data_IF_547392725361
#
_entry.id   IF_547392725361
#
_cell.length_a   1.000
_cell.length_b   1.000
_cell.length_c   1.000
_cell.angle_alpha   90.00
_cell.angle_beta   90.00
_cell.angle_gamma   90.00
#
_symmetry.space_group_name_H-M   'P 1'
#
loop_
_entity.id
_entity.type
_entity.pdbx_description
1 polymer ?
#
# COMPACT_ATOMS: atom_id res chain seq x y z
N UNK A 1 8.65 19.01 8.24
CA UNK A 1 7.99 19.30 7.09
C UNK A 1 7.16 18.52 6.52
N UNK A 2 5.80 18.76 6.02
CA UNK A 2 5.03 17.83 4.94
C UNK A 2 4.97 18.54 3.84
N UNK A 3 5.05 17.91 2.78
CA UNK A 3 4.86 18.22 1.54
C UNK A 3 3.63 18.07 0.93
N UNK A 4 3.07 18.58 -0.35
CA UNK A 4 1.75 18.18 -0.93
C UNK A 4 2.25 18.68 -2.01
N UNK A 5 3.27 18.58 -2.83
CA UNK A 5 4.13 19.07 -4.33
C UNK A 5 4.34 17.91 -5.09
N UNK A 6 4.16 17.97 -5.88
CA UNK A 6 4.04 16.68 -6.83
C UNK A 6 5.06 17.30 -8.41
N UNK A 7 5.74 16.64 -8.94
CA UNK A 7 6.87 16.53 -9.76
C UNK A 7 6.62 15.61 -11.01
N UNK A 8 7.16 15.53 -11.81
CA UNK A 8 7.00 15.14 -13.46
C UNK A 8 8.19 15.14 -14.22
N UNK A 9 8.69 13.59 -13.93
CA UNK A 9 9.83 13.10 -14.90
C UNK A 9 9.28 12.72 -15.72
N UNK A 10 10.39 13.29 -17.09
CA UNK A 10 10.20 12.66 -18.81
C UNK A 10 11.15 11.33 -19.20
N UNK A 11 10.34 10.22 -19.38
CA UNK A 11 11.07 9.12 -19.14
C UNK A 11 12.23 9.08 -20.56
N UNK A 12 11.50 9.46 -21.77
CA UNK A 12 11.93 9.66 -22.85
C UNK A 12 13.14 10.61 -22.96
N UNK A 13 13.01 11.79 -22.95
CA UNK A 13 14.40 13.17 -22.29
C UNK A 13 15.25 12.79 -21.17
N UNK A 14 14.58 11.66 -20.27
CA UNK A 14 16.07 11.74 -19.14
C UNK A 14 15.81 12.84 -18.28
N UNK A 15 14.75 13.64 -17.99
CA UNK A 15 14.63 14.96 -17.79
C UNK A 15 13.08 15.24 -16.70
N UNK A 16 13.59 15.89 -15.48
CA UNK A 16 12.63 16.75 -15.11
C UNK A 16 12.34 17.81 -15.65
N UNK A 17 10.88 17.50 -15.63
CA UNK A 17 10.31 18.87 -16.59
C UNK A 17 10.21 20.46 -15.83
N UNK A 18 11.46 21.05 -16.18
CA UNK A 18 11.78 22.08 -15.46
C UNK A 18 10.14 23.15 -15.17
N UNK A 19 9.70 23.68 -14.24
CA UNK A 19 8.91 24.95 -13.81
C UNK A 19 7.55 23.88 -13.80
N UNK A 20 7.82 22.72 -13.66
CA UNK A 20 6.76 21.71 -13.98
C UNK A 20 6.33 21.33 -12.00
N UNK A 21 5.79 21.73 -11.31
CA UNK A 21 5.47 21.54 -10.47
C UNK A 21 3.73 21.75 -9.93
N UNK A 22 2.99 20.60 -9.26
CA UNK A 22 1.92 21.15 -8.92
C UNK A 22 1.86 20.72 -7.31
N UNK A 23 1.08 21.16 -6.78
CA UNK A 23 0.51 21.23 -5.40
C UNK A 23 -0.64 20.28 -5.67
N UNK A 24 -1.20 20.18 -4.72
CA UNK A 24 -2.60 19.10 -4.64
C UNK A 24 -3.51 19.90 -4.32
N UNK A 25 -4.24 20.55 -5.06
CA UNK A 25 -5.29 21.86 -4.76
C UNK A 25 -6.42 20.74 -5.21
N UNK A 26 -7.50 20.96 -4.53
CA UNK A 26 -8.89 20.41 -4.97
C UNK A 26 -9.68 21.28 -4.32
N UNK A 27 -10.91 21.45 -5.32
CA UNK A 27 -11.94 22.88 -5.51
C UNK A 27 -11.49 24.04 -5.10
N UNK A 28 -9.92 24.55 -5.34
CA UNK A 28 -9.09 25.86 -4.72
C UNK A 28 -8.91 25.66 -3.46
N UNK A 29 -8.46 24.54 -2.87
CA UNK A 29 -8.08 24.15 -1.30
C UNK A 29 -6.92 23.79 -1.46
N UNK A 30 -5.92 24.01 -1.07
CA UNK A 30 -4.87 23.00 -0.83
C UNK A 30 -4.56 22.03 0.57
N UNK A 31 -4.52 20.91 -0.69
CA UNK A 31 -4.58 19.38 0.42
C UNK A 31 -3.33 19.41 1.56
N UNK A 32 -3.81 19.33 2.66
CA UNK A 32 -2.76 19.13 3.42
C UNK A 32 -1.59 17.86 3.02
N UNK A 33 -0.13 18.83 3.34
CA UNK A 33 0.88 18.15 3.15
C UNK A 33 1.39 16.72 4.14
N UNK A 34 1.68 15.28 3.43
CA UNK A 34 1.76 13.79 3.91
C UNK A 34 3.06 13.38 3.63
N UNK A 35 3.37 12.59 4.84
CA UNK A 35 4.24 11.48 4.20
C UNK A 35 3.68 9.88 4.43
N UNK A 36 4.42 8.71 4.11
CA UNK A 36 3.77 7.76 4.07
C UNK A 36 2.47 7.30 3.31
N UNK A 37 2.34 8.14 2.81
CA UNK A 37 0.99 7.75 1.74
C UNK A 37 1.33 6.53 0.84
N UNK A 38 -0.19 6.02 0.30
CA UNK A 38 -0.51 5.03 -0.53
C UNK A 38 -0.35 5.63 -2.27
N UNK A 39 0.57 5.24 -3.01
CA UNK A 39 -0.09 5.53 -3.97
C UNK A 39 -0.20 4.54 -5.39
N UNK A 40 -1.30 4.19 -6.12
CA UNK A 40 -0.83 3.63 -7.58
C UNK A 40 -1.72 4.38 -8.34
N UNK A 41 -1.83 3.15 -9.83
CA UNK A 41 -2.47 3.89 -10.95
C UNK A 41 -3.39 2.89 -11.75
N UNK A 42 -4.38 3.31 -12.49
CA UNK A 42 -5.18 2.42 -13.54
C UNK A 42 -4.63 2.51 -14.75
N UNK A 43 -3.72 3.17 -15.24
CA UNK A 43 -2.96 3.59 -16.33
C UNK A 43 -3.18 4.80 -16.82
N UNK A 44 -4.31 5.39 -16.28
CA UNK A 44 -5.01 6.90 -16.71
C UNK A 44 -4.81 7.84 -15.65
N UNK A 45 -4.91 7.36 -14.65
CA UNK A 45 -5.22 8.67 -13.59
C UNK A 45 -3.73 8.04 -12.66
N UNK A 46 -3.68 8.48 -11.96
CA UNK A 46 -2.89 8.56 -10.22
C UNK A 46 -3.65 8.51 -9.42
N UNK A 47 -3.25 7.65 -8.32
CA UNK A 47 -4.14 7.93 -6.97
C UNK A 47 -3.31 8.08 -5.97
N UNK A 48 -2.67 9.19 -4.61
CA UNK A 48 -2.55 9.43 -3.61
C UNK A 48 -3.47 9.23 -2.48
N UNK A 49 -2.94 8.95 -1.14
CA UNK A 49 -4.11 8.64 -0.18
C UNK A 49 -3.61 8.54 1.04
N UNK A 50 -4.30 8.24 1.83
CA UNK A 50 -4.03 8.34 3.51
C UNK A 50 -2.65 8.88 3.84
N UNK A 51 -1.32 8.27 4.61
CA UNK A 51 -0.57 9.00 5.34
C UNK A 51 -1.15 9.71 6.30
N UNK A 52 0.46 10.46 6.86
CA UNK A 52 0.12 11.44 8.11
C UNK A 52 0.79 12.36 7.90
N UNK A 53 0.39 13.18 8.38
CA UNK A 53 0.85 15.05 8.68
C UNK A 53 1.58 15.13 10.08
N UNK A 54 1.14 16.73 9.67
CA UNK A 54 0.85 17.78 11.07
C UNK A 54 0.30 16.77 12.52
N UNK A 55 0.66 17.15 13.96
CA UNK A 55 0.32 16.86 14.74
C UNK A 55 0.03 15.50 14.78
N UNK A 56 0.68 14.51 14.09
CA UNK A 56 0.67 13.17 13.99
C UNK A 56 -1.06 13.14 13.16
N UNK A 57 -1.47 13.45 12.91
CA UNK A 57 -3.03 13.59 12.23
C UNK A 57 -2.85 12.12 10.84
N UNK A 58 -3.39 11.31 11.12
CA UNK A 58 -3.44 10.69 10.28
C UNK A 58 -4.87 10.29 9.17
N UNK A 59 -4.28 10.35 7.94
CA UNK A 59 -5.65 10.39 7.07
C UNK A 59 -6.44 9.21 6.64
N UNK A 60 -7.28 9.59 6.20
CA UNK A 60 -8.64 8.70 5.38
C UNK A 60 -8.99 9.31 3.93
N UNK A 61 -8.42 9.82 3.16
CA UNK A 61 -8.83 10.41 2.02
C UNK A 61 -7.60 9.56 1.08
N UNK A 62 -8.83 10.03 -0.11
CA UNK A 62 -7.70 9.58 -1.58
C UNK A 62 -8.04 10.61 -2.44
N UNK A 63 -7.23 11.14 -3.18
CA UNK A 63 -7.07 11.57 -4.73
C UNK A 63 -6.76 11.24 -5.55
N UNK A 64 -7.38 11.64 -6.87
CA UNK A 64 -7.19 11.41 -8.43
C UNK A 64 -6.36 12.61 -8.95
N UNK A 65 -5.46 12.20 -9.65
CA UNK A 65 -4.91 12.82 -10.28
C UNK A 65 -5.23 12.58 -11.86
N UNK A 66 -5.52 13.45 -12.60
CA UNK A 66 -6.07 13.48 -13.85
C UNK A 66 -4.83 14.32 -14.73
N UNK A 67 -3.71 13.87 -15.61
CA UNK A 67 -2.61 13.91 -16.22
C UNK A 67 -3.06 14.54 -17.61
N UNK A 68 -3.98 14.73 -18.08
CA UNK A 68 -4.11 15.39 -19.22
C UNK A 68 -4.73 16.97 -18.72
N UNK A 69 -5.63 16.95 -17.57
CA UNK A 69 -6.30 18.26 -17.45
C UNK A 69 -5.24 18.78 -16.10
N UNK A 70 -4.69 17.89 -15.62
CA UNK A 70 -3.36 18.28 -14.70
C UNK A 70 -4.49 18.74 -13.36
N UNK A 71 -5.46 18.29 -13.10
CA UNK A 71 -6.02 18.75 -11.93
C UNK A 71 -6.65 17.36 -10.76
N UNK A 72 -7.05 17.89 -10.14
CA UNK A 72 -6.66 16.96 -8.74
C UNK A 72 -8.67 16.68 -8.17
N UNK A 73 -8.93 15.64 -7.58
CA UNK A 73 -10.43 15.90 -7.14
C UNK A 73 -9.98 14.54 -5.89
N UNK A 74 -11.24 14.82 -4.94
CA UNK A 74 -11.35 13.72 -3.98
C UNK A 74 -12.11 12.66 -4.39
N UNK A 75 -11.58 11.51 -3.90
CA UNK A 75 -12.48 10.16 -4.37
C UNK A 75 -12.85 9.47 -2.96
N UNK A 76 -13.91 9.53 -2.61
CA UNK A 76 -14.66 8.37 -1.20
C UNK A 76 -13.87 7.26 -1.05
N UNK A 77 -13.04 7.35 0.16
CA UNK A 77 -12.11 5.94 0.38
C UNK A 77 -12.99 5.70 1.94
N UNK A 78 -13.79 4.25 1.52
CA UNK A 78 -14.17 3.64 2.70
C UNK A 78 -13.27 2.98 3.78
N UNK A 79 -12.04 3.08 3.40
CA UNK A 79 -11.18 2.00 4.64
C UNK A 79 -10.95 3.12 5.46
N UNK A 80 -10.02 2.35 6.90
CA UNK A 80 -9.98 2.93 7.64
C UNK A 80 -8.44 3.93 7.42
N UNK A 81 -8.54 5.09 8.50
CA UNK A 81 -7.35 5.75 8.00
C UNK A 81 -6.33 5.10 8.61
N UNK A 82 -4.76 5.19 7.98
CA UNK A 82 -3.93 4.86 8.03
C UNK A 82 -2.53 5.32 7.57
N UNK A 83 -0.96 5.20 7.77
CA UNK A 83 -0.26 5.63 7.02
C UNK A 83 1.03 4.59 7.12
N UNK A 84 1.73 4.73 6.15
CA UNK A 84 2.31 3.52 5.86
C UNK A 84 2.07 1.95 5.36
N UNK A 85 0.87 1.91 4.79
CA UNK A 85 0.19 0.74 4.27
C UNK A 85 0.57 0.66 2.80
N UNK A 86 -0.15 -0.21 2.46
CA UNK A 86 0.19 -1.13 0.79
C UNK A 86 -0.58 -1.08 -0.36
N UNK A 87 -0.34 -0.79 -1.49
CA UNK A 87 -1.50 -0.93 -2.43
C UNK A 87 -1.07 -1.86 -3.35
N UNK A 88 -1.35 -2.99 -3.93
CA UNK A 88 -1.05 -3.99 -5.17
C UNK A 88 -2.26 -3.84 -6.48
N UNK A 89 -1.70 -3.44 -7.14
CA UNK A 89 -2.62 -3.80 -8.31
C UNK A 89 -2.70 -5.39 -8.94
N UNK A 90 -4.15 -6.00 -9.09
CA UNK A 90 -4.12 -7.45 -9.55
C UNK A 90 -5.45 -7.82 -10.57
N UNK A 91 -5.44 -8.03 -11.69
CA UNK A 91 -6.60 -8.19 -12.35
C UNK A 91 -7.77 -6.76 -12.53
N UNK A 92 -6.87 -6.09 -13.01
CA UNK A 92 -7.78 -4.54 -12.92
C UNK A 92 -8.41 -3.92 -12.08
N UNK A 93 -8.08 -4.15 -10.96
CA UNK A 93 -8.12 -3.44 -9.36
C UNK A 93 -6.90 -3.13 -8.34
N UNK A 94 -6.71 -2.16 -8.05
CA UNK A 94 -6.01 -1.89 -6.77
C UNK A 94 -6.74 -1.80 -5.45
N UNK A 95 -5.45 -2.73 -4.27
CA UNK A 95 -6.17 -3.50 -3.33
C UNK A 95 -5.21 -2.71 -2.42
N UNK A 96 -6.27 -1.76 -1.06
CA UNK A 96 -4.99 -1.00 -0.23
C UNK A 96 -5.34 -1.79 0.95
N UNK A 97 -4.38 -1.70 1.67
CA UNK A 97 -4.35 -2.89 3.07
C UNK A 97 -3.00 -2.55 4.28
N UNK A 98 -2.88 -2.86 5.02
CA UNK A 98 -2.13 -2.90 5.98
C UNK A 98 -2.22 -1.06 6.43
N UNK A 99 -0.88 -1.13 7.59
CA UNK A 99 -0.54 0.43 7.54
C UNK A 99 -1.00 0.42 9.31
N UNK A 100 -0.47 1.58 9.86
CA UNK A 100 -1.05 2.45 11.00
C UNK A 100 -1.94 3.28 11.35
N UNK A 101 -2.90 3.52 12.56
CA UNK A 101 -3.81 4.20 12.42
C UNK A 101 -3.22 5.07 13.73
N UNK A 102 -2.73 4.81 14.40
CA UNK A 102 -1.70 6.14 15.22
C UNK A 102 -0.09 6.17 14.81
N UNK A 103 0.14 6.86 14.65
CA UNK A 103 2.23 7.37 14.88
C UNK A 103 2.30 7.03 16.19
N UNK A 104 3.45 5.87 16.10
CA UNK A 104 4.13 5.52 16.91
C UNK A 104 3.07 4.28 17.56
N UNK A 105 2.11 3.61 17.92
CA UNK A 105 1.86 2.73 17.90
C UNK A 105 2.20 1.30 17.64
N UNK A 106 2.40 0.52 18.12
CA UNK A 106 3.30 -0.21 18.06
C UNK A 106 2.18 -1.65 17.88
N UNK A 107 0.93 -1.14 17.90
CA UNK A 107 0.09 -2.53 17.56
C UNK A 107 -1.63 -1.96 17.14
N UNK A 108 -1.48 -0.83 16.73
CA UNK A 108 -2.84 -0.01 16.58
C UNK A 108 -2.86 -0.09 14.78
N UNK A 109 -2.61 -1.19 14.28
CA UNK A 109 -3.22 -1.57 12.37
C UNK A 109 -4.14 -1.62 12.31
N UNK A 110 -4.19 -1.14 10.57
CA UNK A 110 -5.58 -1.22 10.30
C UNK A 110 -5.76 -2.47 9.74
N UNK A 111 -6.79 -3.20 10.00
CA UNK A 111 -7.37 -4.49 9.59
C UNK A 111 -8.14 -4.75 8.08
N UNK A 112 -8.64 -3.78 7.58
CA UNK A 112 -9.34 -3.94 6.23
C UNK A 112 -8.24 -4.12 5.31
N UNK A 113 -9.35 -4.61 4.14
CA UNK A 113 -8.65 -4.92 2.81
C UNK A 113 -9.90 -3.64 1.95
N UNK A 114 -9.23 -3.26 1.17
CA UNK A 114 -10.00 -2.02 0.47
C UNK A 114 -9.74 -2.13 -1.29
N UNK A 115 -10.58 -2.49 -1.62
CA UNK A 115 -10.38 -2.62 -3.29
C UNK A 115 -11.08 -1.61 -3.66
N UNK A 116 -10.72 -0.96 -5.41
CA UNK A 116 -10.97 0.31 -5.96
C UNK A 116 -10.29 -0.58 -7.62
N UNK A 117 -11.71 -0.68 -7.91
CA UNK A 117 -12.21 -1.48 -9.34
C UNK A 117 -12.00 -0.36 -10.42
N UNK A 118 -11.13 -0.58 -11.28
CA UNK A 118 -10.78 0.37 -12.58
C UNK A 118 -11.68 0.31 -13.78
N UNK A 119 -12.68 -0.68 -13.84
CA UNK A 119 -13.62 -0.43 -14.71
C UNK A 119 -15.03 0.32 -14.32
N UNK A 120 -15.41 0.17 -12.98
CA UNK A 120 -16.77 0.95 -12.14
C UNK A 120 -16.29 2.09 -11.26
N UNK A 121 -14.75 2.39 -11.29
CA UNK A 121 -14.12 3.57 -10.78
C UNK A 121 -14.62 3.48 -9.19
N UNK A 122 -14.75 2.36 -8.89
CA UNK A 122 -15.51 2.78 -7.34
C UNK A 122 -14.95 1.73 -6.35
N UNK A 123 -14.79 1.99 -5.03
CA UNK A 123 -14.33 1.60 -3.86
C UNK A 123 -15.50 0.07 -3.40
N UNK A 124 -14.92 -0.74 -2.76
CA UNK A 124 -15.22 -2.28 -2.29
C UNK A 124 -14.44 -2.76 -0.81
N UNK A 125 -15.35 -2.40 0.25
CA UNK A 125 -14.99 -3.14 1.57
C UNK A 125 -14.68 -4.73 1.18
N UNK A 126 -13.40 -5.74 0.91
CA UNK A 126 -13.58 -6.92 1.06
C UNK A 126 -13.99 -7.35 2.53
N UNK A 127 -14.57 -8.57 1.87
CA UNK A 127 -15.49 -9.34 3.53
C UNK A 127 -14.85 -9.61 4.81
N UNK A 128 -13.45 -10.33 4.09
CA UNK A 128 -12.39 -10.44 5.03
C UNK A 128 -11.17 -9.48 5.59
N UNK A 129 -11.59 -9.50 6.80
CA UNK A 129 -10.44 -8.49 7.42
C UNK A 129 -9.26 -9.44 8.40
N UNK A 130 -8.40 -8.31 8.16
CA UNK A 130 -7.03 -9.00 8.60
C UNK A 130 -7.10 -9.24 10.33
N UNK A 131 -8.28 -9.85 10.65
CA UNK A 131 -8.65 -10.52 11.75
C UNK A 131 -9.07 -11.66 12.08
N UNK A 132 -8.27 -12.28 13.05
CA UNK A 132 -8.93 -13.45 13.40
C UNK A 132 -10.66 -13.59 13.58
N UNK A 133 -11.12 -14.68 13.06
CA UNK A 133 -12.79 -14.71 12.85
C UNK A 133 -13.02 -15.72 13.94
N UNK A 134 -13.72 -16.17 15.10
CA UNK A 134 -13.76 -17.35 15.11
C UNK A 134 -14.92 -18.28 14.68
N UNK A 135 -14.95 -19.10 13.99
CA UNK A 135 -15.21 -19.89 13.70
C UNK A 135 -15.38 -20.01 12.20
N UNK A 136 -14.64 -19.88 11.44
CA UNK A 136 -13.82 -19.43 10.13
C UNK A 136 -13.14 -20.14 9.92
N UNK A 137 -12.94 -20.97 8.46
CA UNK A 137 -11.74 -22.02 8.35
C UNK A 137 -10.69 -21.17 7.41
N UNK A 138 -10.49 -20.19 7.94
CA UNK A 138 -9.26 -19.02 7.08
C UNK A 138 -7.77 -20.00 7.52
N UNK A 139 -6.86 -19.51 6.81
CA UNK A 139 -5.55 -19.62 7.35
C UNK A 139 -5.20 -19.32 8.79
N UNK A 140 -4.43 -19.93 9.80
CA UNK A 140 -4.78 -20.15 10.91
C UNK A 140 -3.63 -18.19 11.01
N UNK A 141 -3.80 -17.60 12.18
CA UNK A 141 -2.85 -16.30 12.65
C UNK A 141 -3.03 -14.87 11.50
N UNK A 142 -4.14 -14.87 10.82
CA UNK A 142 -4.92 -13.82 10.36
C UNK A 142 -3.96 -12.20 11.17
N UNK A 143 -4.06 -12.67 12.05
CA UNK A 143 -3.83 -11.12 13.02
C UNK A 143 -2.22 -10.98 12.77
N UNK A 144 -1.63 -11.88 11.92
CA UNK A 144 0.10 -11.67 11.88
C UNK A 144 0.16 -11.02 10.64
N UNK A 145 -1.05 -10.89 9.78
CA UNK A 145 -0.47 -9.55 8.77
C UNK A 145 -0.40 -8.55 8.83
N UNK A 146 -1.09 -8.09 9.65
CA UNK A 146 -1.84 -6.57 10.19
C UNK A 146 0.02 -5.93 10.32
N UNK A 147 0.50 -4.92 9.82
CA UNK A 147 1.84 -4.41 9.58
C UNK A 147 1.71 -2.93 9.03
N UNK A 148 2.84 -2.24 9.23
CA UNK A 148 3.60 -0.95 8.34
C UNK A 148 4.41 -1.31 7.78
N UNK A 149 4.95 -0.26 6.76
CA UNK A 149 5.82 -0.50 6.09
C UNK A 149 6.49 -1.69 5.40
N UNK A 150 5.23 -2.44 4.83
CA UNK A 150 5.75 -3.85 4.06
C UNK A 150 5.87 -3.53 2.57
N UNK A 151 6.77 -4.18 2.22
CA UNK A 151 6.46 -4.13 0.56
C UNK A 151 5.87 -5.23 0.61
N UNK A 152 4.92 -4.77 -0.79
CA UNK A 152 4.30 -6.11 -1.49
C UNK A 152 4.83 -5.89 -3.17
N UNK A 153 4.50 -6.85 -3.56
CA UNK A 153 5.17 -7.03 -5.30
C UNK A 153 3.21 -8.09 -5.82
N UNK A 154 3.31 -7.99 -7.01
CA UNK A 154 2.42 -9.32 -7.71
C UNK A 154 2.62 -9.95 -8.51
N UNK A 155 2.69 -11.35 -8.98
CA UNK A 155 3.36 -12.84 -9.82
C UNK A 155 2.37 -12.90 -10.24
N UNK A 156 2.10 -13.58 -11.32
CA UNK A 156 1.47 -14.88 -11.93
C UNK A 156 2.47 -16.06 -12.74
N UNK A 157 3.46 -16.09 -11.67
CA UNK A 157 4.77 -16.91 -12.17
C UNK A 157 4.53 -18.42 -11.42
N UNK A 158 3.04 -18.52 -10.30
CA UNK A 158 2.68 -19.82 -10.47
C UNK A 158 1.97 -20.72 -11.09
N UNK A 159 1.81 -22.25 -11.05
CA UNK A 159 1.83 -23.08 -11.59
C UNK A 159 0.17 -23.30 -12.69
N UNK A 160 -0.39 -22.40 -11.81
CA UNK A 160 -1.91 -22.26 -12.01
C UNK A 160 -2.14 -20.66 -13.64
N UNK A 161 -1.08 -19.99 -13.55
CA UNK A 161 -0.56 -18.60 -14.13
C UNK A 161 -2.06 -17.41 -13.32
N UNK A 162 -2.14 -17.83 -12.69
CA UNK A 162 -3.11 -16.66 -11.75
C UNK A 162 -2.23 -15.69 -10.93
N UNK A 163 -2.45 -14.50 -10.98
CA UNK A 163 -2.18 -13.57 -10.61
C UNK A 163 -2.56 -13.51 -8.71
N UNK A 164 -1.16 -13.52 -8.46
CA UNK A 164 -1.35 -12.88 -6.35
C UNK A 164 -0.41 -11.81 -6.44
N UNK A 165 -1.14 -11.17 -5.23
CA UNK A 165 -0.02 -10.61 -4.11
C UNK A 165 0.46 -11.12 -3.67
N UNK A 166 1.43 -10.62 -3.42
CA UNK A 166 2.79 -11.05 -1.97
C UNK A 166 2.71 -9.61 -1.16
N UNK A 167 2.79 -10.09 0.20
CA UNK A 167 3.02 -8.81 1.32
C UNK A 167 4.26 -9.69 2.12
N UNK A 168 5.46 -8.73 2.43
CA UNK A 168 6.65 -9.32 3.27
C UNK A 168 7.03 -7.96 4.02
N UNK A 169 7.79 -8.38 5.01
CA UNK A 169 8.76 -7.69 5.65
C UNK A 169 7.38 -6.72 6.46
N UNK A 170 8.31 -5.30 7.17
CA UNK A 170 7.74 -4.62 7.86
C UNK A 170 7.53 -4.28 8.92
N UNK A 171 6.46 -3.71 9.79
CA UNK A 171 7.20 -3.96 11.47
C UNK A 171 5.55 -4.30 11.97
N UNK A 172 5.82 -5.27 12.24
CA UNK A 172 4.14 -5.86 13.21
C UNK A 172 4.79 -6.62 13.88
N UNK A 173 3.54 -7.74 14.42
CA UNK A 173 3.39 -8.88 15.06
C UNK A 173 4.64 -10.39 14.71
N UNK A 174 5.03 -10.04 13.36
CA UNK A 174 5.83 -11.22 12.75
C UNK A 174 6.08 -10.49 11.57
N UNK A 175 7.26 -10.00 11.57
CA UNK A 175 7.97 -9.28 10.36
C UNK A 175 8.44 -9.97 9.39
N UNK A 176 8.76 -11.78 9.72
CA UNK A 176 9.94 -12.37 9.16
C UNK A 176 8.55 -13.28 8.10
N UNK A 177 7.15 -13.16 8.23
CA UNK A 177 5.71 -13.85 7.36
C UNK A 177 6.22 -13.72 6.30
N UNK A 178 5.53 -14.39 5.01
CA UNK A 178 5.23 -14.20 3.65
C UNK A 178 3.77 -14.49 3.26
N UNK A 179 2.87 -13.88 3.30
CA UNK A 179 1.69 -13.66 2.71
C UNK A 179 1.28 -13.30 1.33
N UNK A 180 0.65 -14.82 0.67
CA UNK A 180 -0.10 -14.88 -0.61
C UNK A 180 -1.35 -14.29 -0.23
N UNK A 181 -2.10 -13.35 -1.23
CA UNK A 181 -3.32 -12.79 -1.50
C UNK A 181 -3.98 -13.75 -3.03
N UNK A 182 -5.02 -13.99 -2.45
CA UNK A 182 -5.67 -14.41 -3.76
C UNK A 182 -7.08 -13.45 -3.61
N UNK A 183 -7.19 -13.33 -4.66
CA UNK A 183 -8.42 -11.93 -4.91
C UNK A 183 -9.57 -12.52 -5.41
N UNK A 184 -9.39 -13.79 -6.13
CA UNK A 184 -10.75 -14.33 -6.68
C UNK A 184 -11.84 -15.06 -5.16
N UNK A 185 -10.89 -15.32 -3.87
CA UNK A 185 -11.16 -16.04 -2.98
C UNK A 185 -11.59 -15.01 -2.02
N UNK A 186 -10.84 -13.95 -1.52
CA UNK A 186 -10.37 -12.87 -0.54
C UNK A 186 -9.73 -13.14 0.45
N UNK A 187 -8.70 -14.64 -0.13
CA UNK A 187 -8.49 -14.94 1.50
C UNK A 187 -6.23 -15.01 1.41
N UNK A 188 -5.82 -15.21 2.53
CA UNK A 188 -4.72 -15.12 2.84
C UNK A 188 -3.71 -16.40 2.53
N UNK A 189 -2.70 -16.19 2.56
CA UNK A 189 -2.08 -17.57 2.57
C UNK A 189 -0.34 -17.33 3.32
N UNK A 190 -0.43 -18.33 4.09
CA UNK A 190 1.04 -18.12 4.62
C UNK A 190 1.75 -18.88 4.02
N UNK A 191 2.50 -18.10 3.51
CA UNK A 191 4.15 -18.82 2.63
C UNK A 191 5.14 -19.42 3.49
N UNK A 192 5.99 -19.32 2.85
CA UNK A 192 7.66 -19.83 3.75
C UNK A 192 8.07 -18.30 4.15
N UNK A 193 8.44 -18.75 5.76
CA UNK A 193 8.91 -17.50 5.87
C UNK A 193 10.19 -16.99 5.39
N UNK A 194 10.25 -15.86 5.84
CA UNK A 194 12.07 -15.19 5.42
C UNK A 194 12.83 -15.84 6.06
N UNK A 195 14.07 -16.58 5.52
CA UNK A 195 15.18 -17.29 5.85
C UNK A 195 15.42 -16.03 7.30
N UNK A 196 16.01 -17.27 8.16
CA UNK A 196 16.56 -16.52 9.42
C UNK A 196 18.04 -15.89 8.65
N UNK A 197 18.65 -16.46 7.68
CA UNK A 197 20.01 -15.51 7.09
C UNK A 197 19.16 -13.71 6.60
N UNK A 198 17.92 -13.63 5.78
CA UNK A 198 17.38 -12.70 5.66
C UNK A 198 16.89 -11.77 7.15
N UNK A 199 17.42 -10.04 6.32
CA UNK A 199 16.96 -9.05 7.20
C UNK A 199 14.95 -8.91 7.31
N UNK A 200 14.17 -8.67 8.52
CA UNK A 200 12.88 -8.23 7.80
C UNK A 200 13.33 -6.72 8.20
N UNK A 201 13.25 -6.20 6.89
CA UNK A 201 13.35 -4.80 6.52
C UNK A 201 12.30 -3.97 6.91
N UNK A 202 12.05 -2.72 7.03
CA UNK A 202 11.06 -1.92 6.98
C UNK A 202 11.21 -0.68 6.33
N UNK A 203 10.44 -0.28 5.82
CA UNK A 203 10.20 0.85 4.42
C UNK A 203 11.20 0.64 3.71
N UNK A 204 11.40 -1.05 2.69
CA UNK A 204 11.67 -1.55 1.90
C UNK A 204 11.28 -1.62 0.28
N UNK A 205 11.83 -1.58 -0.41
CA UNK A 205 11.45 -1.51 -2.07
C UNK A 205 10.64 -2.91 -2.52
N UNK A 206 9.84 -3.28 -3.25
CA UNK A 206 9.23 -5.09 -3.32
C UNK A 206 9.09 -4.70 -4.86
N UNK A 207 9.71 -5.57 -6.07
CA UNK A 207 9.23 -5.66 -7.00
C UNK A 207 9.40 -7.37 -7.82
N UNK A 208 8.74 -7.20 -9.12
CA UNK A 208 8.42 -8.54 -9.35
C UNK A 208 9.81 -8.48 -10.82
N UNK A 209 10.35 -9.74 -11.05
CA UNK A 209 11.22 -9.96 -12.57
C UNK A 209 11.44 -11.39 -12.32
N UNK A 210 10.87 -12.16 -13.59
CA UNK A 210 11.13 -13.16 -14.13
C UNK A 210 10.67 -14.80 -13.36
N UNK A 211 9.39 -14.13 -12.68
CA UNK A 211 8.73 -15.06 -11.34
C UNK A 211 9.30 -15.13 -9.99
N UNK A 212 10.36 -13.89 -9.83
CA UNK A 212 11.06 -13.56 -8.52
C UNK A 212 10.36 -12.53 -7.68
N UNK A 213 9.95 -12.70 -6.55
CA UNK A 213 9.77 -11.26 -5.42
C UNK A 213 11.28 -11.05 -5.06
N UNK A 214 11.43 -9.47 -5.10
CA UNK A 214 12.80 -9.06 -5.24
C UNK A 214 11.86 -7.97 -3.81
N UNK A 215 13.25 -8.19 -2.63
CA UNK A 215 12.47 -7.07 -1.57
C UNK A 215 14.28 -6.53 -1.26
N UNK A 216 14.71 -5.29 -1.07
CA UNK A 216 15.53 -4.92 -1.10
C UNK A 216 15.34 -3.15 -0.12
N UNK A 217 16.69 -2.79 0.22
CA UNK A 217 16.81 -1.17 1.24
C UNK A 217 15.73 -1.15 2.17
N UNK A 218 15.63 -0.33 2.91
CA UNK A 218 15.35 -0.29 4.24
C UNK A 218 15.95 0.00 5.38
N UNK A 219 15.37 -0.34 6.60
CA UNK A 219 16.31 -0.67 7.99
C UNK A 219 15.77 -1.98 8.64
N UNK A 220 17.02 -2.16 9.38
CA UNK A 220 16.19 -3.46 10.09
C UNK A 220 14.72 -2.43 11.06
N UNK A 221 14.24 -3.60 12.13
CA UNK A 221 13.12 -3.67 12.61
C UNK A 221 13.31 -3.09 14.01
N UNK A 222 14.53 -3.18 14.37
CA UNK A 222 14.99 -2.60 15.62
C UNK A 222 15.88 -1.25 15.55
N UNK A 223 16.17 -1.15 14.19
CA UNK A 223 17.06 0.53 13.98
C UNK A 223 16.29 1.63 13.80
N UNK A 224 15.53 1.65 13.07
CA UNK A 224 13.79 2.93 12.53
C UNK A 224 13.54 3.21 13.76
N UNK A 225 13.67 3.20 14.99
CA UNK A 225 13.32 3.92 16.06
C UNK A 225 14.18 4.35 16.94
N UNK A 226 15.35 4.70 16.82
CA UNK A 226 16.42 5.17 17.76
C UNK A 226 17.06 6.40 17.33
#
# INVERSE_FOLDING_TARGET
>A
KFFNDFYRFNVKTKQWQKGWSSKMIVNGVEVEGRRDAIAFTDGKYGYVGTGYGEDNRVFKDFYRFDPVSETWEEVSFPGESRYGGTAFVVNNAAYVCLGAKSVGATSNYATDVIKFDFATQSWEKMPNSLTDKPGVKQDKDYDRIPRVYAVSFVSNAGSDNEEYAYVATGQGRNSRTVWKYNHKKDQWHQMEDLSSMANALVMGVGFTYKGYGYYTTGGGSADVYT
#
